data_IF_652250849107
#
_entry.id   IF_652250849107
#
_cell.length_a   1.000
_cell.length_b   1.000
_cell.length_c   1.000
_cell.angle_alpha   90.00
_cell.angle_beta   90.00
_cell.angle_gamma   90.00
#
_symmetry.space_group_name_H-M   'P 1'
#
loop_
_entity.id
_entity.type
_entity.pdbx_description
1 polymer ?
#
# COMPACT_ATOMS: atom_id res chain seq x y z
N UNK A 1 3.62 59.13 -35.03
CA UNK A 1 4.06 58.45 -33.85
C UNK A 1 3.68 57.05 -33.49
N UNK A 2 4.62 56.44 -32.84
CA UNK A 2 5.19 55.27 -32.05
C UNK A 2 4.63 54.92 -30.97
N UNK A 3 3.92 54.43 -30.79
CA UNK A 3 3.68 54.01 -28.90
C UNK A 3 4.98 53.09 -28.24
N UNK A 4 6.04 52.69 -28.78
CA UNK A 4 6.69 51.69 -28.09
C UNK A 4 8.34 52.20 -27.84
N UNK A 5 8.39 53.07 -27.22
CA UNK A 5 9.55 54.28 -26.38
C UNK A 5 9.19 54.20 -25.06
N UNK A 6 9.32 53.79 -24.25
CA UNK A 6 9.39 53.96 -22.65
C UNK A 6 11.40 53.61 -22.20
N UNK A 7 12.09 54.67 -22.40
CA UNK A 7 13.57 54.76 -21.56
C UNK A 7 13.95 54.99 -20.29
N UNK A 8 13.73 53.82 -19.50
CA UNK A 8 14.73 53.93 -18.05
C UNK A 8 16.33 53.22 -18.22
N UNK A 9 17.15 54.51 -17.99
CA UNK A 9 18.18 53.95 -18.45
C UNK A 9 19.20 52.83 -18.80
N UNK A 10 19.61 53.51 -19.76
CA UNK A 10 21.05 52.70 -20.30
C UNK A 10 21.71 50.94 -20.23
N UNK A 11 20.36 50.17 -19.75
CA UNK A 11 20.79 49.02 -20.31
C UNK A 11 19.78 48.71 -21.35
N UNK A 12 20.37 47.44 -22.36
CA UNK A 12 19.54 47.05 -23.44
C UNK A 12 19.54 45.56 -22.55
N UNK A 13 18.00 45.16 -21.39
CA UNK A 13 18.02 43.81 -21.48
C UNK A 13 17.33 43.43 -22.67
N UNK A 14 17.95 42.50 -23.08
CA UNK A 14 17.75 41.49 -24.36
C UNK A 14 16.57 41.11 -24.23
N UNK A 15 14.85 41.88 -24.90
CA UNK A 15 14.14 41.47 -24.91
C UNK A 15 14.37 39.67 -25.17
N UNK A 16 14.19 38.65 -24.37
CA UNK A 16 14.02 37.47 -24.56
C UNK A 16 12.61 37.11 -25.52
N UNK A 17 13.02 37.28 -26.44
CA UNK A 17 11.94 36.74 -27.44
C UNK A 17 11.24 35.01 -27.02
N UNK A 18 10.56 35.19 -26.56
CA UNK A 18 10.01 33.90 -26.36
C UNK A 18 9.37 33.21 -27.29
N UNK A 19 10.65 32.52 -27.65
CA UNK A 19 10.57 32.07 -29.29
C UNK A 19 9.26 30.92 -28.30
N UNK A 20 8.35 30.91 -29.74
CA UNK A 20 6.98 29.73 -29.83
C UNK A 20 7.28 28.59 -29.64
N UNK A 21 8.29 28.09 -28.03
CA UNK A 21 8.48 26.32 -28.11
C UNK A 21 7.53 25.67 -27.91
N UNK A 22 7.56 25.30 -28.44
CA UNK A 22 6.76 23.81 -28.69
C UNK A 22 6.83 23.39 -26.91
N UNK A 23 5.92 22.63 -26.30
CA UNK A 23 5.19 22.27 -24.92
C UNK A 23 6.26 21.35 -24.70
N UNK A 24 7.13 22.20 -23.43
CA UNK A 24 8.36 21.24 -23.14
C UNK A 24 8.13 19.52 -22.71
N UNK A 25 9.32 18.68 -23.40
CA UNK A 25 8.61 17.34 -23.35
C UNK A 25 9.04 16.71 -22.45
N UNK A 26 8.46 15.74 -21.49
CA UNK A 26 8.52 14.84 -20.75
C UNK A 26 8.41 13.16 -21.05
N UNK A 27 9.88 12.95 -20.29
CA UNK A 27 9.05 11.20 -20.46
C UNK A 27 9.12 10.67 -19.11
N UNK A 28 8.12 9.99 -18.86
CA UNK A 28 7.50 9.19 -17.85
C UNK A 28 7.72 7.95 -17.82
N UNK A 29 9.02 6.91 -17.01
CA UNK A 29 8.98 5.78 -16.72
C UNK A 29 8.59 4.83 -15.70
N UNK A 30 7.75 4.03 -16.51
CA UNK A 30 6.82 3.15 -15.98
C UNK A 30 5.32 3.84 -16.08
N UNK A 31 4.39 2.73 -16.69
CA UNK A 31 2.90 2.92 -16.64
C UNK A 31 1.83 2.83 -15.39
N UNK A 32 2.31 2.37 -14.22
CA UNK A 32 1.83 2.35 -12.72
C UNK A 32 0.91 3.35 -12.22
N UNK A 33 0.21 3.22 -11.36
CA UNK A 33 -0.90 4.37 -10.88
C UNK A 33 0.08 5.86 -10.58
N UNK A 34 1.32 5.42 -9.67
CA UNK A 34 1.84 6.33 -9.99
C UNK A 34 2.65 7.87 -11.25
N UNK A 35 3.20 6.72 -11.90
CA UNK A 35 3.53 7.05 -13.30
C UNK A 35 2.34 7.45 -13.86
N UNK A 36 1.11 7.21 -14.20
CA UNK A 36 -0.15 7.62 -14.83
C UNK A 36 -0.66 8.74 -14.14
N UNK A 37 -0.42 8.99 -12.95
CA UNK A 37 -0.70 10.45 -11.66
C UNK A 37 0.42 11.56 -12.41
N UNK A 38 1.86 10.82 -12.57
CA UNK A 38 2.91 11.86 -13.10
C UNK A 38 2.30 12.61 -14.15
N UNK A 39 1.88 11.34 -15.34
CA UNK A 39 2.00 11.85 -16.60
C UNK A 39 0.62 12.67 -16.87
N UNK A 40 -0.85 12.57 -16.20
CA UNK A 40 -2.10 13.29 -16.05
C UNK A 40 -1.56 14.81 -15.38
N UNK A 41 -0.93 14.87 -14.40
CA UNK A 41 -0.39 16.26 -13.68
C UNK A 41 0.37 16.88 -15.24
N UNK A 42 1.44 16.50 -15.58
CA UNK A 42 1.92 16.45 -16.49
C UNK A 42 1.28 17.49 -17.38
N UNK A 43 0.28 16.42 -18.55
CA UNK A 43 -0.09 16.92 -19.90
C UNK A 43 -0.84 17.71 -18.96
N UNK A 44 -1.75 17.78 -17.71
CA UNK A 44 -2.60 19.24 -17.50
C UNK A 44 -2.00 20.27 -17.17
N UNK A 45 -0.53 20.43 -16.82
CA UNK A 45 0.50 21.61 -17.22
C UNK A 45 1.06 21.98 -18.32
N UNK A 46 0.35 22.16 -19.67
CA UNK A 46 0.92 21.82 -21.29
C UNK A 46 2.78 21.42 -21.56
N UNK A 47 2.52 20.13 -20.98
CA UNK A 47 4.06 19.64 -21.44
C UNK A 47 3.57 18.26 -22.35
N UNK A 48 4.41 18.12 -23.09
CA UNK A 48 4.30 16.69 -24.11
C UNK A 48 5.10 15.89 -23.55
N UNK A 49 4.31 15.06 -23.02
CA UNK A 49 4.24 13.48 -22.18
C UNK A 49 4.28 12.16 -22.85
N UNK A 50 5.25 11.44 -22.64
CA UNK A 50 5.35 10.31 -23.26
C UNK A 50 5.61 9.27 -22.15
N UNK A 51 4.91 8.52 -22.14
CA UNK A 51 5.09 7.40 -21.05
C UNK A 51 5.94 5.69 -21.74
N UNK A 52 6.50 5.51 -20.84
CA UNK A 52 7.18 4.21 -21.33
C UNK A 52 6.85 2.98 -20.35
N UNK A 53 5.91 2.21 -20.95
CA UNK A 53 5.98 0.66 -19.77
C UNK A 53 6.72 -0.53 -20.61
N UNK A 54 7.72 -1.04 -19.21
CA UNK A 54 7.97 -1.92 -19.73
C UNK A 54 7.00 -3.73 -20.28
N UNK A 55 6.04 -3.48 -19.79
CA UNK A 55 5.39 -4.67 -19.74
C UNK A 55 3.83 -3.64 -21.12
N UNK A 56 3.43 -5.07 -21.60
CA UNK A 56 2.25 -4.93 -22.44
C UNK A 56 1.32 -4.84 -21.80
N UNK A 57 0.74 -4.11 -21.04
CA UNK A 57 -0.12 -3.37 -19.94
C UNK A 57 0.32 -2.63 -19.19
N UNK A 58 -0.63 -1.50 -18.60
CA UNK A 58 -0.65 -0.05 -18.02
C UNK A 58 -1.01 -0.94 -16.46
N UNK A 59 -0.90 -0.07 -15.66
CA UNK A 59 -1.19 -0.78 -14.18
C UNK A 59 0.02 -1.07 -12.83
N UNK A 60 0.70 -1.22 -13.08
CA UNK A 60 1.96 -1.71 -12.69
C UNK A 60 1.78 -3.01 -11.91
N UNK A 61 1.54 -3.04 -10.79
CA UNK A 61 1.23 -3.64 -9.15
C UNK A 61 -0.44 -3.63 -8.85
N UNK A 62 -1.40 -2.94 -10.21
CA UNK A 62 -2.32 -3.32 -9.51
C UNK A 62 -3.04 -3.59 -11.03
N UNK A 63 -3.12 -5.22 -10.98
CA UNK A 63 -3.99 -6.25 -12.33
C UNK A 63 -4.83 -6.69 -11.71
N UNK A 64 -6.03 -7.05 -12.72
CA UNK A 64 -6.72 -8.33 -12.68
C UNK A 64 -6.25 -8.73 -13.74
N UNK A 65 -6.45 -9.99 -13.74
CA UNK A 65 -6.90 -11.05 -14.54
C UNK A 65 -8.35 -11.89 -15.04
N UNK A 66 -8.52 -12.06 -15.99
CA UNK A 66 -9.74 -12.53 -16.46
C UNK A 66 -10.02 -14.23 -17.38
N UNK A 67 -8.34 -14.86 -16.66
CA UNK A 67 -8.98 -16.26 -17.05
C UNK A 67 -9.26 -16.96 -16.47
N UNK A 68 -9.86 -16.74 -15.47
CA UNK A 68 -10.30 -17.58 -14.27
C UNK A 68 -11.63 -17.76 -14.90
N UNK A 69 -12.59 -17.08 -15.65
CA UNK A 69 -13.98 -16.80 -15.62
C UNK A 69 -14.50 -15.53 -14.97
N UNK A 70 -13.94 -14.86 -14.25
CA UNK A 70 -14.37 -13.65 -13.38
C UNK A 70 -13.13 -13.16 -12.91
N UNK A 71 -13.13 -11.75 -12.88
CA UNK A 71 -12.08 -10.70 -12.49
C UNK A 71 -11.26 -11.16 -11.27
N UNK A 72 -10.03 -11.22 -11.06
CA UNK A 72 -8.98 -11.24 -9.85
C UNK A 72 -7.91 -10.80 -9.87
N UNK A 73 -8.17 -10.16 -8.70
CA UNK A 73 -7.30 -9.15 -8.31
C UNK A 73 -5.78 -9.58 -7.67
N UNK A 74 -4.70 -9.90 -8.75
CA UNK A 74 -3.36 -9.91 -9.11
C UNK A 74 -2.40 -9.50 -7.98
N UNK A 75 -2.70 -8.76 -7.39
CA UNK A 75 -1.76 -7.12 -6.92
C UNK A 75 -3.06 -6.74 -6.02
N UNK A 76 -2.66 -4.83 -6.07
CA UNK A 76 -3.70 -4.51 -5.08
C UNK A 76 -5.20 -4.64 -4.83
N UNK A 77 -5.59 -5.34 -4.23
CA UNK A 77 -6.76 -5.61 -3.89
C UNK A 77 -7.86 -5.13 -2.74
N UNK A 78 -6.86 -4.26 -1.82
CA UNK A 78 -7.52 -3.55 -0.93
C UNK A 78 -7.34 -2.13 -0.76
N UNK A 79 -8.24 -1.47 -0.12
CA UNK A 79 -8.02 0.06 0.16
C UNK A 79 -8.36 0.14 1.31
N UNK A 80 -6.94 0.42 2.15
CA UNK A 80 -7.52 0.58 3.48
C UNK A 80 -7.43 2.46 3.48
N UNK A 81 -8.67 1.92 5.04
CA UNK A 81 -9.39 3.80 4.98
C UNK A 81 -10.22 4.65 3.95
N UNK A 82 -11.29 4.11 3.93
CA UNK A 82 -11.89 4.92 2.97
C UNK A 82 -12.44 6.14 3.29
N UNK A 83 -11.90 7.29 4.34
CA UNK A 83 -12.09 8.50 4.46
C UNK A 83 -11.46 9.13 3.62
N UNK A 84 -11.87 10.68 4.20
CA UNK A 84 -10.80 11.79 3.38
C UNK A 84 -9.48 11.89 3.43
N UNK A 85 -8.78 10.94 4.35
CA UNK A 85 -7.39 10.65 4.50
C UNK A 85 -6.69 10.08 3.64
N UNK A 86 -7.42 9.41 2.60
CA UNK A 86 -7.40 8.47 1.68
C UNK A 86 -7.38 9.19 -0.07
N UNK A 87 -6.58 10.04 -0.65
CA UNK A 87 -5.92 10.48 -1.97
C UNK A 87 -6.95 9.91 -3.05
N UNK A 88 -7.15 8.46 -3.07
CA UNK A 88 -7.89 7.53 -4.16
C UNK A 88 -9.35 7.49 -3.54
N UNK A 89 -9.94 7.69 -2.80
CA UNK A 89 -11.05 7.74 -1.98
C UNK A 89 -12.49 8.44 -2.80
N UNK A 90 -11.80 9.91 -3.34
CA UNK A 90 -12.11 10.66 -4.64
C UNK A 90 -12.46 10.18 -5.96
N UNK A 91 -11.58 9.38 -5.89
CA UNK A 91 -11.15 8.48 -7.34
C UNK A 91 -12.45 7.45 -8.01
N UNK A 92 -12.67 6.56 -6.64
CA UNK A 92 -13.62 5.89 -6.78
C UNK A 92 -14.57 6.07 -7.27
N UNK A 93 -15.58 7.08 -6.46
CA UNK A 93 -16.65 8.10 -6.82
C UNK A 93 -16.67 8.22 -8.28
N UNK A 94 -15.28 8.97 -8.65
CA UNK A 94 -15.61 9.36 -10.23
C UNK A 94 -15.40 8.14 -11.38
N UNK A 95 -14.64 7.14 -11.17
CA UNK A 95 -14.28 6.21 -11.80
C UNK A 95 -15.40 4.65 -11.57
N UNK A 96 -16.40 5.28 -10.83
CA UNK A 96 -17.96 3.70 -10.98
C UNK A 96 -17.73 2.83 -10.03
N UNK A 97 -16.60 2.69 -9.65
CA UNK A 97 -15.90 1.95 -8.59
C UNK A 97 -16.67 1.25 -7.40
N UNK A 98 -17.31 0.11 -7.57
CA UNK A 98 -18.00 -0.79 -6.55
C UNK A 98 -17.15 -0.72 -5.54
N UNK A 99 -17.16 -0.09 -3.96
CA UNK A 99 -16.55 -1.05 -2.73
C UNK A 99 -17.14 -1.90 -2.24
N UNK A 100 -16.54 -2.90 -1.35
CA UNK A 100 -17.23 -3.82 -0.69
C UNK A 100 -16.28 -3.68 0.83
N UNK A 101 -17.15 -3.43 1.47
CA UNK A 101 -17.01 -3.40 3.22
C UNK A 101 -16.54 -4.65 3.74
N UNK A 102 -14.85 -4.74 3.71
CA UNK A 102 -14.18 -5.86 4.72
C UNK A 102 -14.07 -5.88 5.86
N UNK A 103 -14.98 -6.66 7.02
CA UNK A 103 -14.76 -6.69 8.20
C UNK A 103 -13.43 -7.63 8.78
N UNK A 104 -12.25 -6.72 9.19
CA UNK A 104 -11.11 -7.34 9.72
C UNK A 104 -11.26 -7.56 10.27
N UNK A 105 -12.50 -8.34 11.21
CA UNK A 105 -12.98 -8.68 12.91
C UNK A 105 -13.70 -9.78 12.29
N UNK A 106 -13.96 -10.23 10.96
CA UNK A 106 -14.88 -11.58 11.11
C UNK A 106 -14.08 -12.17 10.00
N UNK A 107 -13.09 -13.05 11.18
CA UNK A 107 -12.40 -14.59 10.44
C UNK A 107 -12.86 -15.24 11.59
N UNK A 108 -12.16 -16.61 10.61
CA UNK A 108 -11.90 -18.02 11.38
C UNK A 108 -10.89 -18.41 11.13
N UNK A 109 -10.29 -19.10 12.31
CA UNK A 109 -8.48 -19.67 12.39
C UNK A 109 -8.76 -21.09 12.29
N UNK A 110 -8.34 -21.74 10.98
CA UNK A 110 -8.09 -23.02 11.11
C UNK A 110 -6.78 -23.64 11.35
N UNK A 111 -6.46 -24.48 12.18
CA UNK A 111 -5.37 -25.68 12.09
C UNK A 111 -4.87 -25.88 11.06
N UNK A 112 -3.39 -26.55 11.12
CA UNK A 112 -2.97 -27.33 10.37
C UNK A 112 -4.02 -29.02 9.73
N UNK A 113 -4.53 -29.18 10.38
CA UNK A 113 -5.85 -30.33 10.08
C UNK A 113 -7.22 -30.09 9.89
N UNK A 114 -7.07 -28.30 9.62
CA UNK A 114 -8.29 -27.96 9.12
C UNK A 114 -9.66 -27.40 10.02
N UNK A 115 -9.47 -27.92 11.16
CA UNK A 115 -10.07 -27.68 12.14
C UNK A 115 -10.10 -26.10 12.75
N UNK A 116 -11.29 -25.97 13.07
CA UNK A 116 -11.94 -24.58 13.64
C UNK A 116 -11.00 -24.18 14.99
N UNK A 117 -10.27 -23.32 15.03
CA UNK A 117 -9.82 -22.92 16.43
C UNK A 117 -10.94 -21.95 17.10
N UNK A 118 -11.18 -22.04 18.58
CA UNK A 118 -11.94 -21.52 19.14
C UNK A 118 -11.85 -20.00 19.37
N UNK A 119 -12.65 -19.30 19.49
CA UNK A 119 -12.07 -17.91 19.70
C UNK A 119 -11.54 -17.11 20.49
N UNK A 120 -12.19 -18.01 21.94
CA UNK A 120 -11.30 -17.47 22.99
C UNK A 120 -9.55 -17.37 23.03
N UNK A 121 -9.00 -18.96 21.98
CA UNK A 121 -7.86 -19.41 21.64
C UNK A 121 -7.40 -18.27 20.81
N UNK A 122 -7.72 -18.09 19.98
CA UNK A 122 -7.67 -17.10 18.83
C UNK A 122 -7.43 -15.62 19.30
N UNK A 123 -8.35 -15.45 20.76
CA UNK A 123 -8.11 -14.04 20.77
C UNK A 123 -6.80 -13.87 21.49
N UNK A 124 -6.62 -14.79 22.17
CA UNK A 124 -5.12 -14.89 23.40
C UNK A 124 -4.24 -14.99 22.41
N UNK A 125 -3.97 -15.63 21.33
CA UNK A 125 -3.11 -15.23 20.17
C UNK A 125 -3.03 -14.01 19.77
N UNK A 126 -4.03 -13.68 19.47
CA UNK A 126 -3.92 -12.21 18.92
C UNK A 126 -3.42 -10.49 20.05
N UNK A 127 -3.43 -11.19 21.46
CA UNK A 127 -2.91 -10.06 22.15
C UNK A 127 -1.39 -10.65 22.40
N UNK A 128 -0.95 -11.87 22.67
CA UNK A 128 0.38 -12.12 22.32
C UNK A 128 0.64 -11.67 21.14
N UNK A 129 0.44 -11.57 19.99
CA UNK A 129 1.01 -11.04 18.68
C UNK A 129 1.16 -9.65 18.29
N UNK A 130 0.23 -8.99 19.07
CA UNK A 130 0.27 -7.44 19.35
C UNK A 130 1.54 -6.80 20.31
N UNK A 131 1.47 -7.56 21.42
CA UNK A 131 2.26 -7.30 22.03
C UNK A 131 4.10 -8.11 21.50
N UNK A 132 4.05 -8.96 20.76
CA UNK A 132 5.23 -9.12 19.99
C UNK A 132 5.71 -8.20 19.08
N UNK A 133 4.79 -7.63 18.29
CA UNK A 133 5.02 -6.68 17.28
C UNK A 133 4.82 -5.37 17.87
N UNK A 134 4.78 -4.56 19.04
CA UNK A 134 4.90 -3.64 19.47
C UNK A 134 6.57 -3.28 19.98
N UNK A 135 6.53 -4.61 20.89
CA UNK A 135 7.98 -4.55 21.47
C UNK A 135 8.81 -4.75 20.38
N UNK A 136 9.13 -5.79 19.01
CA UNK A 136 10.16 -5.45 17.95
C UNK A 136 9.88 -4.13 17.25
N UNK A 137 8.93 -3.41 17.43
CA UNK A 137 9.50 -1.95 17.02
C UNK A 137 10.18 -0.81 18.06
N UNK A 138 10.18 -0.90 19.20
CA UNK A 138 11.43 0.04 19.93
C UNK A 138 12.75 -0.45 19.46
N UNK A 139 13.50 -1.67 19.17
CA UNK A 139 15.06 -1.97 18.78
C UNK A 139 15.03 -1.25 17.57
N UNK A 140 13.56 -0.93 16.57
CA UNK A 140 13.89 -0.31 14.74
C UNK A 140 14.01 0.67 15.31
N UNK A 141 13.29 1.35 16.07
CA UNK A 141 13.30 2.99 16.26
C UNK A 141 14.48 3.16 16.76
N UNK A 142 15.48 2.65 17.74
CA UNK A 142 16.38 2.94 18.44
C UNK A 142 18.13 2.54 17.69
N UNK A 143 17.67 2.37 16.45
CA UNK A 143 18.83 2.05 15.56
C UNK A 143 18.97 2.93 14.51
N UNK A 144 19.84 3.23 13.93
CA UNK A 144 20.02 4.23 12.61
C UNK A 144 20.25 3.31 11.42
N UNK A 145 20.44 2.00 11.81
CA UNK A 145 20.40 1.22 10.64
C UNK A 145 19.15 0.39 10.91
N UNK A 146 18.58 0.18 9.69
CA UNK A 146 17.37 -0.63 8.72
C UNK A 146 17.90 -2.33 9.49
N UNK A 147 16.91 -2.49 10.67
CA UNK A 147 16.77 -3.54 10.74
C UNK A 147 15.70 -4.73 10.33
N UNK A 148 16.15 -6.08 9.78
CA UNK A 148 15.09 -7.00 9.29
C UNK A 148 14.22 -7.51 10.45
N UNK A 149 13.00 -7.42 9.69
CA UNK A 149 11.81 -8.13 10.61
C UNK A 149 12.27 -9.25 11.56
N UNK A 150 12.72 -10.21 10.61
CA UNK A 150 12.81 -11.55 11.42
C UNK A 150 13.89 -11.52 12.89
N UNK A 151 14.44 -10.76 12.71
CA UNK A 151 16.24 -10.52 13.73
C UNK A 151 15.22 -9.48 14.75
N UNK A 152 14.18 -8.60 14.81
CA UNK A 152 13.68 -7.70 15.49
C UNK A 152 12.47 -8.44 16.21
N UNK A 153 11.87 -9.50 15.70
CA UNK A 153 11.70 -10.72 16.54
C UNK A 153 12.19 -12.09 17.43
N UNK A 154 13.15 -11.81 16.50
CA UNK A 154 14.22 -13.00 17.39
C UNK A 154 14.60 -12.38 18.94
N UNK A 155 14.87 -11.04 18.45
CA UNK A 155 15.33 -10.37 20.02
C UNK A 155 14.78 -10.13 20.94
N UNK A 156 13.58 -9.96 20.53
CA UNK A 156 12.23 -9.91 21.72
C UNK A 156 11.63 -11.32 21.65
N UNK A 157 12.02 -12.26 21.47
CA UNK A 157 11.60 -13.59 21.53
C UNK A 157 12.81 -14.08 22.87
N UNK A 158 14.10 -13.93 22.59
CA UNK A 158 14.82 -13.74 23.31
C UNK A 158 14.72 -13.19 24.68
N UNK A 159 14.38 -12.28 24.95
CA UNK A 159 13.64 -10.84 25.76
C UNK A 159 12.70 -11.10 26.65
N UNK A 160 11.93 -12.29 26.07
CA UNK A 160 10.56 -12.49 26.56
C UNK A 160 10.32 -13.79 26.33
N UNK A 161 11.16 -14.78 27.39
CA UNK A 161 10.90 -16.29 27.22
C UNK A 161 9.54 -16.38 27.13
N UNK A 162 8.53 -15.55 28.00
CA UNK A 162 7.03 -15.87 27.97
C UNK A 162 6.31 -15.66 26.82
N UNK A 163 6.71 -15.31 25.92
CA UNK A 163 6.47 -15.15 24.37
C UNK A 163 6.76 -16.10 23.59
N UNK A 164 7.99 -16.96 23.91
CA UNK A 164 8.42 -17.77 23.63
C UNK A 164 7.76 -19.25 22.72
N UNK A 165 7.42 -19.27 21.73
CA UNK A 165 6.39 -20.05 20.74
C UNK A 165 7.46 -21.51 20.65
N UNK A 166 7.37 -22.59 21.56
CA UNK A 166 8.42 -23.53 21.77
C UNK A 166 7.68 -24.54 20.45
N UNK A 167 8.78 -24.69 19.47
CA UNK A 167 8.13 -25.28 18.41
C UNK A 167 6.73 -24.97 17.57
N UNK A 168 6.73 -23.78 17.39
CA UNK A 168 5.16 -23.53 16.60
C UNK A 168 3.97 -23.19 17.18
N UNK A 169 4.22 -23.97 18.47
CA UNK A 169 2.83 -24.03 19.21
C UNK A 169 2.98 -22.91 20.12
N UNK A 170 1.81 -22.51 20.93
CA UNK A 170 1.50 -21.35 21.52
C UNK A 170 1.19 -22.68 23.20
N UNK A 171 1.63 -22.89 23.60
CA UNK A 171 1.11 -23.45 25.53
C UNK A 171 0.28 -22.61 26.29
N UNK A 172 -1.00 -22.27 26.36
CA UNK A 172 -1.43 -21.23 26.67
C UNK A 172 -1.83 -22.61 27.73
N UNK A 173 -1.54 -21.85 29.55
CA UNK A 173 -1.86 -22.49 31.18
C UNK A 173 -3.53 -22.97 30.84
N UNK A 174 -3.70 -24.29 30.29
CA UNK A 174 -4.70 -24.97 30.55
C UNK A 174 -5.65 -25.36 29.04
N UNK A 175 -4.89 -24.63 28.23
CA UNK A 175 -5.70 -24.92 26.62
C UNK A 175 -4.71 -25.55 26.04
N UNK A 176 -4.38 -26.63 25.04
CA UNK A 176 -3.68 -27.16 24.45
C UNK A 176 -3.01 -26.40 23.27
N UNK A 177 -2.20 -27.51 22.94
CA UNK A 177 -0.63 -26.77 21.46
C UNK A 177 -1.69 -25.98 20.56
N UNK A 178 -1.27 -25.44 20.08
CA UNK A 178 -1.82 -24.61 18.65
C UNK A 178 -0.46 -24.33 17.78
N UNK A 179 -0.64 -24.91 16.28
CA UNK A 179 0.14 -24.29 15.33
C UNK A 179 -0.15 -23.11 14.65
N UNK A 180 1.07 -22.73 14.73
CA UNK A 180 1.58 -21.18 13.62
C UNK A 180 1.46 -21.03 12.40
N UNK A 181 0.31 -21.97 11.56
CA UNK A 181 -0.23 -22.09 10.52
C UNK A 181 -1.88 -22.01 10.58
N UNK A 182 -2.08 -20.44 10.56
CA UNK A 182 -3.78 -20.51 10.56
C UNK A 182 -4.40 -19.94 8.88
N UNK A 183 -5.05 -21.04 8.45
CA UNK A 183 -5.65 -20.01 7.38
C UNK A 183 -6.96 -19.54 7.92
N UNK A 184 -6.74 -18.36 7.55
CA UNK A 184 -7.74 -16.91 7.47
C UNK A 184 -8.80 -17.08 6.11
N UNK A 185 -9.20 -17.35 6.58
CA UNK A 185 -11.44 -17.17 5.74
C UNK A 185 -12.06 -16.27 6.31
N UNK A 186 -12.33 -15.11 5.35
CA UNK A 186 -13.05 -13.89 5.34
C UNK A 186 -14.38 -14.59 5.38
N UNK A 187 -15.27 -14.52 6.49
CA UNK A 187 -16.97 -14.84 5.93
C UNK A 187 -17.43 -13.62 5.28
N UNK A 188 -17.83 -13.61 4.10
CA UNK A 188 -18.26 -12.16 3.90
C UNK A 188 -20.12 -12.38 4.46
N UNK A 189 -20.29 -11.29 5.32
CA UNK A 189 -21.73 -10.42 5.43
C UNK A 189 -22.42 -10.71 4.44
N UNK A 190 -23.51 -11.64 4.34
CA UNK A 190 -24.54 -11.33 3.37
C UNK A 190 -25.65 -10.44 3.17
N UNK A 191 -25.97 -9.35 4.80
CA UNK A 191 -26.39 -8.50 4.63
C UNK A 191 -25.90 -7.22 4.28
N UNK A 192 -26.17 -6.83 3.00
CA UNK A 192 -26.51 -5.68 2.48
C UNK A 192 -26.03 -5.73 0.93
#
# INVERSE_FOLDING_TARGET
MDPSSFKIGGLLLPTIERRCASPPSVIVIGGGISGIAAAHVLSNSSFEVTVLESRDRIGGHVHMDYSFGCPIDMGASWLHSVGNDNSLAPLIGHLGLILYHTSGDNFVLYDHNGLAVPMETAAKFGVIFEKILKESVKPRDEQEHDMRLEQAISMVLERHPDLNFTHGTLMIDGAGPLPLLAYVKHVPDLSQ
#
